data_IF_209083054883
#
_entry.id   IF_209083054883
#
_cell.length_a   1.000
_cell.length_b   1.000
_cell.length_c   1.000
_cell.angle_alpha   90.00
_cell.angle_beta   90.00
_cell.angle_gamma   90.00
#
_symmetry.space_group_name_H-M   'P 1'
#
loop_
_entity.id
_entity.type
_entity.pdbx_description
1 polymer ?
#
# COMPACT_ATOMS: atom_id res chain seq x y z
N UNK A 1 20.34 0.20 11.26
CA UNK A 1 19.63 0.23 10.43
C UNK A 1 19.53 -0.32 9.23
N UNK A 2 18.27 -0.36 8.68
CA UNK A 2 18.57 -1.01 7.90
C UNK A 2 17.78 -0.76 7.01
N UNK A 3 17.92 -0.42 6.37
CA UNK A 3 17.76 -1.26 5.45
C UNK A 3 16.80 -0.40 4.52
N UNK A 4 16.62 -0.37 3.38
CA UNK A 4 16.24 0.47 2.38
C UNK A 4 15.27 1.34 2.51
N UNK A 5 13.90 1.23 3.43
CA UNK A 5 13.17 1.50 3.90
C UNK A 5 13.45 2.22 4.54
N UNK A 6 13.94 2.19 5.37
CA UNK A 6 14.24 3.52 6.24
C UNK A 6 15.30 4.18 5.91
N UNK A 7 16.18 4.10 4.80
CA UNK A 7 16.81 4.95 4.00
C UNK A 7 16.02 5.79 3.14
N UNK A 8 14.79 5.26 2.98
CA UNK A 8 14.33 6.34 1.91
C UNK A 8 13.38 7.49 3.00
N UNK A 9 12.95 6.53 4.36
CA UNK A 9 12.54 7.52 5.29
C UNK A 9 13.20 8.45 5.78
N UNK A 10 14.33 8.22 6.25
CA UNK A 10 15.45 8.77 6.90
C UNK A 10 15.78 9.89 5.90
N UNK A 11 15.94 10.35 5.10
CA UNK A 11 16.66 11.18 4.18
C UNK A 11 15.86 11.68 3.08
N UNK A 12 14.61 11.68 3.46
CA UNK A 12 13.32 12.23 2.52
C UNK A 12 13.08 11.63 1.54
N UNK A 13 13.46 10.59 0.88
CA UNK A 13 13.74 10.18 -0.60
C UNK A 13 12.20 9.67 -0.78
N UNK A 14 11.23 9.39 -0.11
CA UNK A 14 10.07 8.66 -0.21
C UNK A 14 9.47 8.57 1.23
N UNK A 15 8.16 8.01 0.99
CA UNK A 15 7.13 7.57 2.20
C UNK A 15 6.20 6.84 1.78
N UNK A 16 5.84 5.82 2.22
CA UNK A 16 5.16 4.44 1.93
C UNK A 16 3.99 4.39 3.29
N UNK A 17 2.83 3.59 2.75
CA UNK A 17 1.95 2.84 3.28
C UNK A 17 2.32 1.71 3.44
N UNK A 18 1.40 0.64 4.77
CA UNK A 18 1.28 -0.30 4.26
C UNK A 18 -0.16 -0.71 4.92
N UNK A 19 -1.03 -1.54 3.83
CA UNK A 19 -2.84 -1.67 4.23
C UNK A 19 -2.59 -2.43 4.29
N UNK A 20 -3.49 -3.15 5.19
CA UNK A 20 -3.80 -4.45 5.37
C UNK A 20 -5.30 -4.75 4.71
N UNK A 21 -5.27 -6.06 4.01
CA UNK A 21 -6.47 -6.39 2.97
C UNK A 21 -6.94 -7.25 3.48
N UNK A 22 -8.16 -7.43 3.86
CA UNK A 22 -8.99 -8.59 4.51
C UNK A 22 -10.01 -8.96 3.53
N UNK A 23 -10.68 -9.94 3.27
CA UNK A 23 -11.57 -10.49 2.30
C UNK A 23 -11.47 -9.66 0.70
N UNK A 24 -10.20 -9.12 0.29
CA UNK A 24 -9.89 -8.41 -0.48
C UNK A 24 -10.45 -7.00 -0.34
N UNK A 25 -10.41 -6.67 0.36
CA UNK A 25 -10.58 -5.22 1.06
C UNK A 25 -9.98 -4.71 2.29
N UNK A 26 -9.03 -3.52 1.51
CA UNK A 26 -8.26 -3.15 2.05
C UNK A 26 -8.39 -2.27 3.28
N UNK A 27 -8.01 -2.19 4.95
CA UNK A 27 -8.49 -1.89 5.78
C UNK A 27 -8.08 -0.64 6.03
N UNK A 28 -9.17 0.55 6.11
CA UNK A 28 -8.88 1.77 6.71
C UNK A 28 -8.40 2.69 5.56
N UNK A 29 -8.99 2.13 4.18
CA UNK A 29 -8.21 2.97 2.82
C UNK A 29 -7.75 4.35 2.65
N UNK A 30 -8.99 5.34 3.24
CA UNK A 30 -9.41 6.86 3.23
C UNK A 30 -7.98 7.14 4.44
N UNK A 31 -7.45 6.52 5.70
CA UNK A 31 -7.18 7.10 6.58
C UNK A 31 -5.38 6.61 6.06
N UNK A 32 -5.20 5.65 5.57
CA UNK A 32 -3.85 5.24 5.01
C UNK A 32 -3.53 6.30 3.96
N UNK A 33 -4.79 6.50 2.96
CA UNK A 33 -4.11 7.79 1.81
C UNK A 33 -4.06 9.23 2.62
N UNK A 34 -4.69 9.39 3.64
CA UNK A 34 -4.68 10.80 4.10
C UNK A 34 -3.35 10.82 4.76
N UNK A 35 -3.05 9.68 5.37
CA UNK A 35 -1.09 9.80 6.08
C UNK A 35 -0.51 9.89 5.00
N UNK A 36 -0.55 9.05 3.56
CA UNK A 36 0.24 9.10 2.60
C UNK A 36 0.31 10.29 2.12
N UNK A 37 -0.54 11.24 1.77
CA UNK A 37 -0.94 12.19 1.33
C UNK A 37 0.35 13.35 1.66
N UNK A 38 -0.08 13.16 3.41
CA UNK A 38 1.05 14.30 4.49
C UNK A 38 1.92 14.34 4.58
N UNK A 39 2.48 12.75 4.27
CA UNK A 39 4.16 12.32 4.28
C UNK A 39 4.43 12.60 2.53
N UNK A 40 3.68 12.89 1.73
CA UNK A 40 4.37 13.61 0.73
C UNK A 40 4.37 14.65 0.50
N UNK A 41 3.25 15.57 1.15
CA UNK A 41 3.32 16.60 1.29
C UNK A 41 4.69 17.38 2.00
N UNK A 42 4.86 16.40 2.91
CA UNK A 42 5.61 16.61 3.80
C UNK A 42 6.94 16.99 3.29
N UNK A 43 7.10 16.11 2.30
CA UNK A 43 8.94 15.35 1.85
C UNK A 43 8.22 16.17 0.13
N UNK A 44 7.65 16.62 -0.17
CA UNK A 44 7.78 17.64 -1.92
C UNK A 44 7.62 16.43 -2.64
N UNK A 45 6.97 16.00 -2.26
CA UNK A 45 6.77 14.36 -3.67
C UNK A 45 6.13 14.68 -4.51
N UNK A 46 4.62 15.89 -4.47
CA UNK A 46 3.72 16.22 -5.24
C UNK A 46 2.55 15.51 -4.76
N UNK A 47 1.74 16.09 -5.26
CA UNK A 47 -0.17 14.44 -4.80
C UNK A 47 -0.22 13.67 -5.00
N UNK A 48 -0.80 13.39 -4.24
CA UNK A 48 -1.17 11.43 -4.63
C UNK A 48 -2.04 11.10 -6.20
N UNK A 49 -2.86 12.37 -5.75
CA UNK A 49 -3.52 12.35 -7.18
C UNK A 49 -2.98 12.47 -8.88
N UNK A 50 -1.75 13.49 -8.51
CA UNK A 50 -1.01 13.55 -9.93
C UNK A 50 0.21 12.67 -10.04
N UNK A 51 0.46 11.95 -8.84
CA UNK A 51 1.03 10.80 -9.07
C UNK A 51 0.34 9.51 -9.34
N UNK A 52 -0.97 9.25 -9.27
CA UNK A 52 -1.88 8.23 -9.96
C UNK A 52 -1.98 7.41 -8.69
N UNK A 53 -1.91 7.94 -7.69
CA UNK A 53 -2.82 7.25 -6.37
C UNK A 53 -4.01 7.71 -5.73
N UNK A 54 -4.93 7.08 -5.98
CA UNK A 54 -6.73 7.20 -5.25
C UNK A 54 -6.65 6.22 -4.95
N UNK A 55 -8.52 6.59 -4.59
CA UNK A 55 -8.83 4.80 -4.04
C UNK A 55 -9.57 4.02 -4.92
N UNK A 56 -9.26 4.55 -5.96
CA UNK A 56 -9.74 4.04 -7.61
C UNK A 56 -8.77 3.19 -7.91
N UNK A 57 -7.47 3.96 -7.88
CA UNK A 57 -6.36 2.66 -8.52
C UNK A 57 -6.02 1.77 -7.39
N UNK A 58 -5.91 2.11 -6.28
CA UNK A 58 -5.75 1.00 -5.29
C UNK A 58 -6.79 -0.47 -5.36
N UNK A 59 -7.78 0.28 -5.44
CA UNK A 59 -8.99 -0.70 -5.59
C UNK A 59 -8.58 -1.50 -7.21
N UNK A 60 -8.61 -0.86 -7.71
CA UNK A 60 -7.68 -1.52 -9.57
C UNK A 60 -6.97 -2.58 -9.21
N UNK A 61 -5.63 -2.07 -8.41
CA UNK A 61 -3.96 -2.70 -8.51
C UNK A 61 -5.36 -3.72 -7.34
N UNK A 62 -5.69 -3.80 -6.42
CA UNK A 62 -5.89 -5.46 -5.39
C UNK A 62 -7.08 -5.73 -6.74
N UNK A 63 -7.96 -5.71 -6.89
CA UNK A 63 -8.72 -6.10 -7.77
C UNK A 63 -7.89 -7.12 -8.82
N UNK A 64 -7.33 -6.69 -9.50
CA UNK A 64 -6.64 -7.27 -10.33
C UNK A 64 -5.11 -8.41 -9.99
N UNK A 65 -4.73 -8.12 -9.07
CA UNK A 65 -3.94 -8.95 -8.35
C UNK A 65 -4.59 -10.14 -7.59
N UNK A 66 -5.95 -9.87 -7.23
CA UNK A 66 -6.31 -10.73 -6.58
C UNK A 66 -7.40 -11.90 -8.03
N UNK A 67 -7.37 -11.53 -9.45
CA UNK A 67 -7.71 -12.07 -10.26
C UNK A 67 -7.10 -12.48 -11.22
N UNK A 68 -5.44 -12.73 -10.70
CA UNK A 68 -4.16 -13.06 -10.91
C UNK A 68 -4.01 -14.02 -10.11
N UNK A 69 -4.09 -14.19 -8.96
CA UNK A 69 -3.59 -15.10 -8.13
C UNK A 69 -4.99 -16.03 -6.96
N UNK A 70 -4.52 -17.05 -6.50
CA UNK A 70 -5.61 -17.72 -5.84
C UNK A 70 -4.84 -17.49 -4.48
N UNK A 71 -5.28 -16.73 -4.15
CA UNK A 71 -5.74 -16.50 -2.84
C UNK A 71 -6.26 -16.67 -1.48
N UNK A 72 -6.98 -17.98 -1.59
CA UNK A 72 -7.67 -18.32 -0.87
C UNK A 72 -7.41 -19.59 0.38
N UNK A 73 -7.43 -19.65 1.18
CA UNK A 73 -7.35 -20.70 2.18
C UNK A 73 -7.82 -21.64 1.99
N UNK A 74 -8.03 -23.23 2.61
CA UNK A 74 -8.05 -24.33 2.57
C UNK A 74 -10.04 -24.44 2.61
N UNK A 75 -10.43 -23.33 3.22
CA UNK A 75 -11.38 -23.55 3.42
C UNK A 75 -13.11 -22.41 2.44
N UNK A 76 -11.39 -21.80 1.79
CA UNK A 76 -12.34 -21.11 0.62
C UNK A 76 -12.26 -19.65 0.95
N UNK A 77 -12.11 -19.14 1.76
CA UNK A 77 -11.94 -17.62 2.39
C UNK A 77 -10.82 -17.04 1.61
N UNK A 78 -10.56 -15.96 1.21
CA UNK A 78 -9.49 -15.06 1.05
C UNK A 78 -8.66 -14.85 2.21
N UNK A 79 -7.29 -14.91 1.87
CA UNK A 79 -6.34 -15.04 2.90
C UNK A 79 -6.24 -13.47 3.48
N UNK A 80 -5.23 -13.11 4.42
CA UNK A 80 -5.01 -12.02 4.87
C UNK A 80 -4.07 -11.51 3.93
N UNK A 81 -3.64 -10.12 3.47
CA UNK A 81 -2.31 -9.47 2.69
C UNK A 81 -2.97 -8.35 3.21
N UNK A 82 -1.18 -7.66 2.57
CA UNK A 82 -1.46 -6.34 2.65
C UNK A 82 -0.84 -5.71 1.52
N UNK A 83 -1.63 -4.53 1.30
CA UNK A 83 -0.54 -3.79 0.07
C UNK A 83 0.00 -2.90 0.34
N UNK A 84 1.60 -2.92 -0.44
CA UNK A 84 2.33 -1.32 0.33
C UNK A 84 2.88 -0.71 -1.04
N UNK A 85 2.31 0.55 -0.74
CA UNK A 85 2.59 1.60 -1.71
C UNK A 85 3.64 2.50 -0.88
N UNK A 86 4.19 2.33 -1.98
CA UNK A 86 5.88 3.91 -2.21
C UNK A 86 5.92 4.43 -2.98
N UNK A 87 5.68 5.91 -2.72
CA UNK A 87 6.39 6.59 -3.48
C UNK A 87 7.71 7.60 -2.91
N UNK A 88 8.30 7.36 -4.14
CA UNK A 88 9.37 8.36 -4.58
C UNK A 88 9.48 9.61 -5.38
N UNK A 89 10.01 10.54 -5.88
CA UNK A 89 10.20 11.01 -6.46
C UNK A 89 10.29 10.58 -8.03
N UNK A 90 10.71 10.02 -8.10
CA UNK A 90 10.98 9.29 -9.41
C UNK A 90 9.53 8.00 -9.87
N UNK A 91 9.06 7.47 -8.50
CA UNK A 91 8.72 5.99 -8.78
C UNK A 91 7.32 5.95 -7.65
N UNK A 92 5.99 5.29 -8.64
CA UNK A 92 5.42 4.99 -7.59
C UNK A 92 5.27 3.31 -8.04
N UNK A 93 5.25 3.13 -6.63
CA UNK A 93 5.24 1.56 -6.45
C UNK A 93 4.17 0.70 -6.05
N UNK A 94 3.75 -0.27 -6.32
CA UNK A 94 2.18 -1.13 -5.46
C UNK A 94 3.10 -2.28 -5.43
N UNK A 95 3.09 -3.01 -4.38
CA UNK A 95 3.60 -4.62 -3.85
C UNK A 95 2.73 -5.55 -2.98
N UNK A 96 2.55 -6.36 -3.42
CA UNK A 96 1.65 -7.31 -2.15
C UNK A 96 2.52 -8.56 -1.42
N UNK A 97 2.28 -8.42 -0.25
CA UNK A 97 2.57 -9.58 0.43
C UNK A 97 1.85 -10.34 1.96
N UNK A 98 2.20 -11.52 2.67
CA UNK A 98 1.10 -11.93 3.37
C UNK A 98 1.09 -11.33 3.90
N UNK A 99 0.00 -11.50 4.86
CA UNK A 99 -0.21 -10.52 5.95
C UNK A 99 -0.73 -11.20 7.04
N UNK A 100 -0.13 -12.21 7.70
CA UNK A 100 -0.54 -13.87 8.69
C UNK A 100 -0.70 -13.20 10.00
N UNK A 101 -0.99 -12.13 10.57
CA UNK A 101 -1.08 -11.48 11.88
C UNK A 101 -2.50 -10.89 11.77
N UNK A 102 -3.10 -11.23 12.33
CA UNK A 102 -4.51 -10.71 12.45
C UNK A 102 -5.00 -9.27 13.19
N UNK A 103 -5.19 -8.50 12.60
CA UNK A 103 -4.97 -6.95 13.79
C UNK A 103 -6.13 -6.99 14.44
N UNK A 104 -5.75 -7.22 15.76
CA UNK A 104 -7.15 -7.47 17.13
C UNK A 104 -7.56 -5.99 16.88
#
# INVERSE_FOLDING_TARGET
MNVKMDDCFQFGLGAFETISVADGRPIFLDRHLRRLEDAARFLDLGMLAERGIDRITVLEYLRKWMSEHDYRDRSGHMRRCAVKIMLTQKNVDFSMRDNPYTPD
#
